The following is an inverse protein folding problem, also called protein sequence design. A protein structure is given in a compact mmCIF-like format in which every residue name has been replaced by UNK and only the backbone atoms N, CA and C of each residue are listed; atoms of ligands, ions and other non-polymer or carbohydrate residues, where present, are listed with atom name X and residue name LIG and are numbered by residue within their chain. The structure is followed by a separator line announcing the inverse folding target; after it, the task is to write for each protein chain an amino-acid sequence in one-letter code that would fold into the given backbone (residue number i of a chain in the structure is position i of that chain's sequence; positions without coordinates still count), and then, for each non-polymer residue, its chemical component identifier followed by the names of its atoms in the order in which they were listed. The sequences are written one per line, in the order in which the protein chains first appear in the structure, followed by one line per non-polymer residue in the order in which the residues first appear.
data_IF_592989761529
#
_entry.id   IF_592989761529
#
_cell.length_a   1.000
_cell.length_b   1.000
_cell.length_c   1.000
_cell.angle_alpha   90.00
_cell.angle_beta   90.00
_cell.angle_gamma   90.00
#
_symmetry.space_group_name_H-M   'P 1'
#
loop_
_entity.id
_entity.type
_entity.pdbx_description
1 polymer ?
#
# COMPACT_ATOMS: atom_id res chain seq x y z
N UNK A 1 21.08 10.31 2.68
CA UNK A 1 21.40 9.57 4.15
C UNK A 1 20.35 10.11 5.18
N UNK A 2 19.72 11.03 4.50
CA UNK A 2 18.74 12.00 5.62
C UNK A 2 17.42 11.06 5.40
N UNK A 3 16.72 10.54 4.11
CA UNK A 3 15.38 10.08 4.20
C UNK A 3 15.29 8.45 4.53
N UNK A 4 16.42 7.89 4.77
CA UNK A 4 16.43 5.79 5.45
C UNK A 4 16.03 6.37 6.84
N UNK A 5 16.46 6.92 7.42
CA UNK A 5 16.61 7.60 8.99
C UNK A 5 15.04 7.72 9.18
N UNK A 6 14.35 8.96 8.12
CA UNK A 6 12.97 9.47 8.88
C UNK A 6 12.19 8.40 8.53
N UNK A 7 12.60 7.42 7.17
CA UNK A 7 11.45 6.35 7.05
C UNK A 7 11.19 5.12 8.18
N UNK A 8 12.34 5.22 8.81
CA UNK A 8 12.15 3.98 10.37
C UNK A 8 11.64 5.20 11.09
N UNK A 9 11.94 5.85 11.58
CA UNK A 9 11.17 6.35 12.19
C UNK A 9 9.59 7.05 12.12
N UNK A 10 9.20 6.88 10.98
CA UNK A 10 7.75 7.03 10.64
C UNK A 10 6.90 5.79 11.39
N UNK A 11 7.96 4.52 10.08
CA UNK A 11 7.71 3.23 10.98
C UNK A 11 7.33 3.14 12.23
N UNK A 12 8.06 3.57 13.13
CA UNK A 12 7.90 3.49 14.74
C UNK A 12 6.94 4.29 15.18
N UNK A 13 6.73 5.19 15.02
CA UNK A 13 5.46 6.36 15.53
C UNK A 13 4.14 5.78 15.08
N UNK A 14 4.12 5.13 13.82
CA UNK A 14 3.33 4.44 13.41
C UNK A 14 2.20 3.44 14.45
N UNK A 15 3.18 2.49 14.15
CA UNK A 15 3.26 1.15 15.44
C UNK A 15 2.62 1.62 16.58
N UNK A 16 3.65 2.24 17.10
CA UNK A 16 3.00 2.85 18.44
C UNK A 16 1.93 3.36 18.52
N UNK A 17 1.52 4.80 17.76
CA UNK A 17 -0.04 5.02 17.19
C UNK A 17 -0.78 4.00 16.56
N UNK A 18 -1.00 2.82 16.51
CA UNK A 18 -1.66 1.52 16.27
C UNK A 18 -1.23 0.66 17.35
N UNK A 19 -0.42 0.20 17.79
CA UNK A 19 -0.79 -0.07 19.25
C UNK A 19 -1.03 0.65 20.41
N UNK A 20 -0.99 1.53 20.58
CA UNK A 20 -2.15 2.51 21.51
C UNK A 20 -3.47 2.44 21.22
N UNK A 21 -4.10 1.95 19.76
CA UNK A 21 -5.69 1.62 19.37
C UNK A 21 -5.79 0.21 19.44
N UNK A 22 -4.65 -0.47 19.51
CA UNK A 22 -4.92 -1.68 19.02
C UNK A 22 -6.09 -2.82 19.56
N UNK A 23 -6.95 -3.21 19.46
CA UNK A 23 -8.05 -4.23 19.99
C UNK A 23 -7.74 -5.77 19.67
N UNK A 24 -7.21 -6.48 20.84
CA UNK A 24 -6.83 -7.88 20.34
C UNK A 24 -8.59 -8.75 20.24
N UNK A 25 -9.22 -8.21 20.71
CA UNK A 25 -10.52 -9.20 20.33
C UNK A 25 -10.94 -9.30 18.77
N UNK A 26 -11.37 -7.65 18.33
CA UNK A 26 -11.68 -7.18 17.20
C UNK A 26 -10.65 -8.06 16.19
N UNK A 27 -9.15 -8.18 16.24
CA UNK A 27 -7.93 -8.77 15.75
C UNK A 27 -8.58 -10.01 15.18
N UNK A 28 -9.10 -10.81 16.44
CA UNK A 28 -9.36 -12.15 15.90
C UNK A 28 -10.52 -12.20 14.62
N UNK A 29 -11.39 -11.07 14.43
CA UNK A 29 -12.66 -11.31 13.51
C UNK A 29 -12.00 -10.54 12.26
N UNK A 30 -11.15 -9.57 12.11
CA UNK A 30 -10.04 -9.41 11.15
C UNK A 30 -9.52 -10.41 10.44
N UNK A 31 -8.98 -11.18 11.40
CA UNK A 31 -7.71 -12.16 10.76
C UNK A 31 -8.79 -12.98 10.11
N UNK A 32 -9.93 -14.22 10.65
CA UNK A 32 -10.90 -14.75 10.43
C UNK A 32 -11.54 -14.35 8.77
N UNK A 33 -11.83 -13.19 9.42
CA UNK A 33 -12.00 -12.53 7.74
C UNK A 33 -11.09 -12.53 6.70
N UNK A 34 -9.94 -12.57 6.83
CA UNK A 34 -8.80 -12.51 5.80
C UNK A 34 -8.01 -13.92 5.78
N UNK A 35 -9.10 -15.17 6.35
CA UNK A 35 -8.90 -16.21 6.05
C UNK A 35 -7.23 -16.64 6.78
N UNK A 36 -7.16 -15.75 8.26
CA UNK A 36 -5.96 -15.98 8.78
C UNK A 36 -4.47 -15.86 8.32
N UNK A 37 -4.15 -15.37 7.43
CA UNK A 37 -3.14 -14.77 6.39
C UNK A 37 -2.36 -13.80 6.74
N UNK A 38 -2.99 -12.89 7.67
CA UNK A 38 -2.13 -11.92 8.13
C UNK A 38 -2.34 -11.64 9.49
N UNK A 39 -1.52 -10.98 10.23
CA UNK A 39 -1.28 -10.20 11.63
C UNK A 39 -2.44 -8.86 11.70
N UNK A 40 -2.67 -9.69 12.96
CA UNK A 40 -3.73 -7.71 12.99
C UNK A 40 -3.78 -6.93 14.15
N UNK A 41 -3.53 -5.44 13.98
CA UNK A 41 -3.68 -4.51 15.91
C UNK A 41 -5.33 -4.68 16.18
N UNK A 42 -6.26 -5.21 15.01
CA UNK A 42 -7.82 -4.90 15.09
C UNK A 42 -8.20 -3.59 15.06
N UNK A 43 -8.19 -2.78 14.10
CA UNK A 43 -8.20 -1.38 13.72
C UNK A 43 -9.37 -1.16 13.23
N UNK A 44 -10.28 -0.78 13.04
CA UNK A 44 -10.91 -0.55 12.05
C UNK A 44 -10.92 0.69 11.04
N UNK A 45 -11.11 1.21 9.82
CA UNK A 45 -10.21 1.83 9.12
C UNK A 45 -10.90 3.45 9.17
N UNK A 46 -11.79 3.92 10.05
CA UNK A 46 -11.65 5.41 10.28
C UNK A 46 -10.81 5.32 11.27
N UNK A 47 -10.58 4.75 12.63
CA UNK A 47 -9.86 5.08 13.38
C UNK A 47 -8.29 4.56 13.00
N UNK A 48 -7.80 3.97 12.00
CA UNK A 48 -6.38 3.85 11.92
C UNK A 48 -6.41 4.99 10.27
N UNK A 49 -7.34 5.30 9.85
CA UNK A 49 -7.13 6.33 9.10
C UNK A 49 -5.99 7.83 9.80
N UNK A 50 -7.40 8.04 11.09
CA UNK A 50 -7.00 8.96 12.15
C UNK A 50 -5.66 8.78 12.89
N UNK A 51 -5.36 7.93 13.05
CA UNK A 51 -4.08 7.40 13.90
C UNK A 51 -2.66 8.16 12.72
N UNK A 52 -3.12 7.16 11.69
CA UNK A 52 -2.17 7.30 10.81
C UNK A 52 -1.67 8.61 9.62
N UNK A 53 -2.98 9.56 10.02
CA UNK A 53 -2.87 10.81 9.03
C UNK A 53 -1.22 12.00 9.51
N UNK A 54 -1.72 11.63 11.28
CA UNK A 54 -0.09 12.54 11.71
C UNK A 54 1.38 12.32 11.16
N UNK A 55 1.80 10.88 11.26
CA UNK A 55 2.69 10.21 10.69
C UNK A 55 2.91 10.02 9.07
N UNK A 56 2.06 10.30 8.21
CA UNK A 56 2.14 9.79 7.02
C UNK A 56 1.76 11.22 6.11
N UNK A 57 1.97 12.38 6.89
CA UNK A 57 1.46 13.73 6.48
C UNK A 57 2.97 13.93 5.60
N UNK A 58 3.52 14.08 4.27
CA UNK A 58 4.58 14.43 3.93
C UNK A 58 4.23 15.73 3.08
N UNK A 59 3.33 16.43 3.51
CA UNK A 59 2.98 17.49 2.75
C UNK A 59 2.20 17.86 1.44
N UNK A 60 2.61 18.58 0.85
CA UNK A 60 1.58 18.52 -0.58
C UNK A 60 1.79 17.94 -1.82
N UNK A 61 3.36 18.37 -2.16
CA UNK A 61 4.12 17.82 -3.02
C UNK A 61 5.15 16.84 -2.70
N UNK A 62 5.21 15.93 -1.93
CA UNK A 62 5.87 15.10 -1.79
C UNK A 62 6.71 14.27 -2.65
N UNK A 63 8.70 14.24 -2.02
CA UNK A 63 9.03 13.54 -3.02
C UNK A 63 8.41 11.67 -3.10
N UNK A 64 7.93 11.80 -4.48
CA UNK A 64 7.71 10.64 -5.09
C UNK A 64 8.75 8.95 -4.59
N UNK A 65 10.23 9.20 -4.92
CA UNK A 65 10.92 8.32 -3.65
C UNK A 65 10.92 8.37 -2.13
N UNK A 66 10.46 9.10 -1.78
CA UNK A 66 10.77 8.69 0.04
C UNK A 66 8.69 8.59 0.33
N UNK A 67 7.80 8.62 -0.81
CA UNK A 67 6.44 7.92 -0.78
C UNK A 67 6.63 6.72 -0.54
N UNK A 68 7.43 6.02 -2.05
CA UNK A 68 7.15 4.57 -2.06
C UNK A 68 8.46 4.01 -1.01
N UNK A 69 9.62 4.25 -0.69
CA UNK A 69 10.31 4.08 0.50
C UNK A 69 9.27 3.99 1.75
N UNK A 70 8.80 4.79 1.87
CA UNK A 70 7.73 4.35 3.53
C UNK A 70 6.35 3.67 3.21
N UNK A 71 6.13 3.11 1.96
CA UNK A 71 4.57 2.32 1.66
C UNK A 71 5.66 1.20 2.10
N UNK A 72 6.64 1.26 0.92
CA UNK A 72 7.80 -0.47 0.67
C UNK A 72 7.88 -0.31 2.44
N UNK A 73 8.54 0.30 3.45
CA UNK A 73 8.92 0.09 4.59
C UNK A 73 7.76 -0.50 5.44
N UNK A 74 6.54 -0.04 5.80
CA UNK A 74 5.21 0.00 6.03
C UNK A 74 4.92 -1.61 5.67
N UNK A 75 5.13 -2.11 4.40
CA UNK A 75 4.44 -3.53 3.94
C UNK A 75 5.24 -4.33 4.13
N UNK A 76 6.62 -4.08 4.83
CA UNK A 76 7.12 -4.92 5.78
C UNK A 76 6.90 -5.28 7.01
N UNK A 77 6.00 -5.00 7.75
CA UNK A 77 5.53 -4.78 8.79
C UNK A 77 4.36 -6.08 8.81
N UNK A 78 4.54 -6.80 10.12
CA UNK A 78 3.67 -8.39 9.99
C UNK A 78 2.16 -7.83 10.15
N UNK A 79 1.54 -6.79 10.55
CA UNK A 79 0.45 -6.48 11.02
C UNK A 79 -0.22 -5.96 9.53
N UNK A 80 -1.26 -6.38 9.21
CA UNK A 80 -2.28 -5.94 8.03
C UNK A 80 -2.47 -4.56 8.27
N UNK A 81 -2.81 -3.64 9.26
CA UNK A 81 -2.80 -2.28 9.17
C UNK A 81 -1.53 -1.61 8.49
N UNK A 82 -0.31 -2.09 8.99
CA UNK A 82 0.62 -1.05 8.08
C UNK A 82 0.88 -1.20 6.88
N UNK A 83 0.41 -2.56 6.16
CA UNK A 83 -0.07 -2.33 4.49
C UNK A 83 -0.83 -1.64 4.35
N UNK A 84 -2.03 -1.16 4.81
CA UNK A 84 -2.98 -0.41 4.54
C UNK A 84 -2.99 1.00 4.74
N UNK A 85 -1.95 1.30 5.70
CA UNK A 85 -1.21 2.38 5.81
C UNK A 85 -0.57 3.19 4.42
N UNK A 86 0.58 2.03 4.34
CA UNK A 86 0.89 1.97 3.00
C UNK A 86 0.29 2.22 1.36
N UNK A 87 -1.05 1.34 1.24
CA UNK A 87 -1.52 1.33 0.34
C UNK A 87 -2.53 3.09 0.40
N UNK A 88 -2.89 3.23 1.46
CA UNK A 88 -3.68 4.64 1.58
C UNK A 88 -2.56 5.72 1.49
N UNK A 89 -1.63 5.67 1.82
CA UNK A 89 -0.59 6.98 1.32
C UNK A 89 -0.43 6.69 -0.24
N UNK A 90 0.17 5.67 -1.03
CA UNK A 90 0.03 5.48 -2.23
C UNK A 90 -1.19 6.29 -3.18
N UNK A 91 -2.25 5.64 -2.65
CA UNK A 91 -3.55 6.26 -3.47
C UNK A 91 -3.68 7.81 -2.78
N UNK A 92 -3.67 8.56 -1.74
CA UNK A 92 -3.08 9.99 -1.95
C UNK A 92 -2.38 10.12 -2.62
N UNK A 93 -0.86 9.93 -2.75
CA UNK A 93 -0.06 10.90 -3.66
C UNK A 93 0.09 10.07 -4.94
N UNK A 94 -0.58 9.43 -5.73
CA UNK A 94 -0.50 8.68 -6.34
C UNK A 94 -0.13 9.68 -7.36
N UNK A 95 -0.60 10.39 -7.89
CA UNK A 95 -0.24 11.36 -9.25
C UNK A 95 1.34 12.36 -8.66
N UNK A 96 1.99 12.16 -8.16
CA UNK A 96 3.10 12.59 -7.82
C UNK A 96 4.66 10.98 -8.19
N UNK A 97 3.72 9.75 -8.35
CA UNK A 97 4.83 8.75 -8.85
C UNK A 97 5.06 9.19 -10.32
N UNK A 98 6.10 8.84 -10.63
CA UNK A 98 6.52 8.60 -11.94
C UNK A 98 6.76 7.09 -12.71
N UNK A 99 7.03 7.18 -13.73
CA UNK A 99 6.75 5.17 -14.19
C UNK A 99 7.51 4.40 -13.63
N UNK A 100 8.93 4.99 -13.03
CA UNK A 100 9.89 4.20 -12.83
C UNK A 100 9.59 3.64 -11.26
N UNK A 101 8.21 4.20 -10.90
CA UNK A 101 7.74 3.60 -9.41
C UNK A 101 6.72 2.44 -9.82
N UNK A 102 6.89 2.30 -10.97
CA UNK A 102 5.72 0.83 -11.64
C UNK A 102 6.06 -0.58 -11.08
N UNK A 103 7.67 -0.50 -11.03
CA UNK A 103 8.56 -1.82 -10.31
C UNK A 103 8.11 -1.69 -8.95
N UNK A 104 7.71 -0.49 -8.19
CA UNK A 104 7.58 -0.77 -6.94
C UNK A 104 6.25 -1.27 -6.67
N UNK A 105 4.99 -0.91 -7.13
CA UNK A 105 3.55 -1.22 -7.18
C UNK A 105 3.72 -2.56 -7.24
N UNK A 106 4.50 -2.81 -8.62
CA UNK A 106 4.20 -4.35 -8.82
C UNK A 106 4.66 -5.43 -7.86
N UNK A 107 5.74 -4.72 -6.75
CA UNK A 107 6.27 -5.77 -5.79
C UNK A 107 5.18 -5.84 -4.81
N UNK A 108 4.80 -4.82 -4.59
CA UNK A 108 3.66 -4.48 -3.26
C UNK A 108 2.55 -5.58 -3.72
N UNK A 109 1.99 -5.33 -4.94
CA UNK A 109 1.40 -6.47 -5.55
C UNK A 109 1.17 -7.58 -5.41
N UNK A 110 2.62 -8.26 -5.55
CA UNK A 110 3.00 -9.72 -5.18
C UNK A 110 3.75 -9.87 -4.50
N UNK A 111 4.04 -9.27 -3.02
CA UNK A 111 4.22 -9.82 -1.87
C UNK A 111 2.79 -9.55 -0.81
N UNK A 112 2.99 -10.23 0.19
CA UNK A 112 1.81 -10.35 1.01
C UNK A 112 0.56 -10.02 0.31
N UNK A 113 0.00 -11.15 -0.20
CA UNK A 113 -1.02 -10.45 -1.61
C UNK A 113 -1.67 -10.98 -0.92
N UNK A 114 -3.18 -10.04 -1.15
CA UNK A 114 -4.94 -10.57 -0.84
C UNK A 114 -5.80 -9.86 -1.81
N UNK A 115 -6.63 -9.64 -2.08
CA UNK A 115 -7.84 -8.43 -2.55
C UNK A 115 -7.80 -7.52 -2.20
N UNK A 116 -7.49 -7.27 -0.71
CA UNK A 116 -7.62 -5.85 0.16
C UNK A 116 -6.98 -5.00 -0.19
N UNK A 117 -5.87 -5.83 -0.30
CA UNK A 117 -4.63 -4.71 -1.14
C UNK A 117 -4.05 -4.30 -2.46
N UNK A 118 -4.50 -5.79 -2.87
CA UNK A 118 -4.37 -5.86 -4.73
C UNK A 118 -5.35 -4.83 -5.05
N UNK A 119 -6.87 -5.05 -4.97
CA UNK A 119 -7.58 -4.04 -5.53
C UNK A 119 -7.64 -2.77 -5.39
N UNK A 120 -6.96 -2.55 -4.39
CA UNK A 120 -6.69 -0.66 -4.15
C UNK A 120 -5.49 -0.46 -4.89
N UNK A 121 -4.23 -1.03 -5.33
CA UNK A 121 -3.38 -1.25 -5.59
C UNK A 121 -3.43 -0.25 -7.17
N UNK A 122 -4.53 -1.73 -7.23
CA UNK A 122 -4.61 -1.94 -9.40
C UNK A 122 -5.45 -0.71 -9.36
N UNK A 123 -6.54 0.09 -8.90
CA UNK A 123 -7.49 0.69 -9.32
C UNK A 123 -7.52 1.89 -9.11
N UNK A 124 -6.11 2.53 -8.00
CA UNK A 124 -5.96 3.37 -7.66
C UNK A 124 -4.43 3.71 -7.67
N UNK A 125 -3.72 2.90 -7.71
CA UNK A 125 -2.15 3.23 -8.02
C UNK A 125 -1.59 3.24 -9.19
N UNK A 126 -1.99 1.60 -9.28
CA UNK A 126 -0.81 1.21 -10.76
C UNK A 126 -1.93 2.00 -12.24
N UNK A 127 -3.02 1.54 -12.13
CA UNK A 127 -3.92 2.21 -13.26
C UNK A 127 -3.67 3.24 -13.69
N UNK A 128 -4.13 4.13 -12.89
CA UNK A 128 -3.72 5.44 -12.76
C UNK A 128 -2.35 6.19 -13.07
N UNK A 129 -1.75 5.28 -12.71
CA UNK A 129 -0.05 5.47 -13.33
C UNK A 129 0.47 5.16 -14.59
N UNK A 130 -0.43 3.99 -14.73
CA UNK A 130 0.05 3.73 -16.06
C UNK A 130 -0.81 3.97 -17.63
N UNK A 131 -2.40 4.77 -17.04
CA UNK A 131 -3.01 5.32 -17.81
C UNK A 131 -2.35 6.69 -18.16
N UNK A 132 -1.46 7.42 -17.23
CA UNK A 132 -0.95 9.02 -17.71
C UNK A 132 0.72 8.58 -18.16
N UNK A 133 1.41 7.75 -18.27
CA UNK A 133 2.62 7.01 -18.33
C UNK A 133 2.57 6.22 -19.93
N UNK A 134 2.53 7.09 -20.97
CA UNK A 134 2.75 5.96 -22.54
C UNK A 134 3.98 5.16 -22.66
N UNK A 135 4.53 5.07 -21.58
CA UNK A 135 5.77 4.26 -21.30
C UNK A 135 5.56 2.77 -20.86
N UNK A 136 4.33 3.02 -20.25
CA UNK A 136 3.92 2.00 -18.51
C UNK A 136 2.61 1.32 -20.05
N UNK A 137 2.22 1.61 -20.91
CA UNK A 137 1.20 1.26 -21.61
C UNK A 137 0.91 -0.22 -22.09
N UNK A 138 2.42 -1.15 -22.07
CA UNK A 138 2.93 -2.27 -22.36
C UNK A 138 2.59 -3.25 -20.92
N UNK A 139 2.06 -2.30 -19.82
CA UNK A 139 2.23 -3.14 -18.21
C UNK A 139 0.96 -3.96 -18.90
N UNK A 140 -0.06 -3.69 -18.69
CA UNK A 140 -1.44 -4.63 -18.66
C UNK A 140 -1.17 -5.93 -19.32
N UNK A 141 -0.66 -6.00 -20.75
CA UNK A 141 -0.49 -7.20 -21.10
C UNK A 141 0.82 -7.78 -20.67
N UNK A 142 1.54 -7.14 -20.40
CA UNK A 142 2.60 -8.14 -19.29
C UNK A 142 2.12 -9.01 -18.24
N UNK A 143 1.13 -7.99 -17.51
CA UNK A 143 0.51 -8.44 -16.61
C UNK A 143 -0.70 -9.92 -17.12
N UNK A 144 -1.08 -9.38 -17.45
CA UNK A 144 -2.31 -10.14 -18.01
C UNK A 144 -1.61 -12.23 -18.22
N UNK A 145 -0.62 -11.67 -18.85
CA UNK A 145 0.15 -13.37 -19.32
C UNK A 145 1.06 -13.61 -18.14
N UNK A 146 1.38 -12.94 -17.09
CA UNK A 146 1.98 -13.27 -16.18
C UNK A 146 1.53 -14.63 -15.24
N UNK A 147 1.99 -15.40 -14.47
CA UNK A 147 1.76 -16.81 -13.68
C UNK A 147 1.22 -16.49 -12.67
N UNK A 148 1.56 -15.03 -11.77
CA UNK A 148 0.71 -14.23 -10.60
C UNK A 148 -0.34 -13.78 -10.87
N UNK A 149 -1.15 -14.62 -10.31
CA UNK A 149 -2.62 -14.12 -9.96
C UNK A 149 -2.97 -12.83 -9.67
N UNK A 150 -2.36 -12.29 -9.06
CA UNK A 150 -2.37 -11.18 -8.49
C UNK A 150 -2.09 -9.72 -9.65
N UNK A 151 -0.98 -9.59 -10.15
CA UNK A 151 -0.98 -9.71 -11.42
C UNK A 151 -1.58 -9.23 -12.34
N UNK A 152 -2.09 -11.04 -12.66
CA UNK A 152 -3.17 -10.85 -13.99
C UNK A 152 -4.78 -10.55 -13.65
N UNK A 153 -4.95 -9.98 -12.07
CA UNK A 153 -6.16 -9.34 -11.05
C UNK A 153 -5.79 -7.69 -11.47
N UNK A 154 -4.72 -7.34 -11.30
CA UNK A 154 -4.41 -6.55 -11.68
C UNK A 154 -4.71 -5.29 -12.94
N UNK A 155 -4.07 -6.55 -14.67
CA UNK A 155 -4.42 -6.16 -15.63
C UNK A 155 -5.98 -6.28 -15.67
N UNK A 156 -6.98 -6.83 -14.66
CA UNK A 156 -8.48 -6.68 -14.96
C UNK A 156 -8.74 -5.53 -14.56
N UNK A 157 -8.16 -5.30 -13.50
CA UNK A 157 -9.04 -4.13 -12.47
C UNK A 157 -8.13 -2.47 -12.74
N UNK A 158 -7.15 -2.34 -13.54
CA UNK A 158 -6.58 -1.13 -14.00
C UNK A 158 -7.16 -0.04 -14.63
N UNK A 159 -8.09 -0.20 -14.95
CA UNK A 159 -8.99 1.10 -16.00
C UNK A 159 -10.31 0.60 -15.18
N UNK A 160 -10.28 0.09 -13.81
CA UNK A 160 -12.06 0.50 -13.37
C UNK A 160 -12.31 1.84 -12.99
N UNK A 161 -11.85 2.71 -13.00
CA UNK A 161 -11.78 4.24 -12.86
C UNK A 161 -11.54 5.12 -13.87
#
# INVERSE_FOLDING_TARGET
MTSSVDTTERVRLLREAFTAIADPARAIEMRAYQRDQFPFFGIPAPARRAAARPVLDLGRRPDPDAVVALADALWREPERECAYAGTDLLVRQQRHLRPEHLSAVERLIVTSSWWDTVDALAANVAGPLVLRSPDLHDAPDRWIADDDLWLRRTALLHQLR
#
